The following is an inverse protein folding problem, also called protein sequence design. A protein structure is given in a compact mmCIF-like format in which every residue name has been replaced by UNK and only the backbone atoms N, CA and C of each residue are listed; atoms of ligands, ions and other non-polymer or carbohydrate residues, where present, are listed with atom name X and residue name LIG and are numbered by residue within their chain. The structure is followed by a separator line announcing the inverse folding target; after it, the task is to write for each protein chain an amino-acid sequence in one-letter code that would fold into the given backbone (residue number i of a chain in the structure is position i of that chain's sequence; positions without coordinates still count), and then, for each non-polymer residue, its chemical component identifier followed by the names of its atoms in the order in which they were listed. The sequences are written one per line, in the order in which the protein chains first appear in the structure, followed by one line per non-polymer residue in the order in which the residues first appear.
data_IF_172903091637
#
_entry.id   IF_172903091637
#
_cell.length_a   1.000
_cell.length_b   1.000
_cell.length_c   1.000
_cell.angle_alpha   90.00
_cell.angle_beta   90.00
_cell.angle_gamma   90.00
#
_symmetry.space_group_name_H-M   'P 1'
#
loop_
_entity.id
_entity.type
_entity.pdbx_description
1 polymer ?
#
# COMPACT_ATOMS: atom_id res chain seq x y z
N UNK A 1 -5.10 5.92 7.88
CA UNK A 1 -5.36 4.22 7.65
C UNK A 1 -6.09 3.71 8.88
N UNK A 2 -7.57 2.71 7.93
CA UNK A 2 -8.32 2.28 9.01
C UNK A 2 -7.81 1.02 9.85
N UNK A 3 -7.94 0.86 11.21
CA UNK A 3 -7.59 -0.52 12.11
C UNK A 3 -7.36 -1.78 11.48
N UNK A 4 -8.81 -1.91 10.67
CA UNK A 4 -8.99 -3.19 9.99
C UNK A 4 -7.89 -4.04 8.80
N UNK A 5 -7.54 -2.60 8.05
CA UNK A 5 -6.43 -2.59 7.03
C UNK A 5 -5.12 -2.56 7.21
N UNK A 6 -4.79 -1.50 8.92
CA UNK A 6 -3.92 -1.70 9.32
C UNK A 6 -3.60 -2.88 10.20
N UNK A 7 -4.01 -3.83 10.61
CA UNK A 7 -4.11 -5.19 11.26
C UNK A 7 -3.53 -6.14 9.96
N UNK A 8 -4.25 -6.06 8.82
CA UNK A 8 -4.14 -6.81 7.96
C UNK A 8 -2.79 -6.43 7.33
N UNK A 9 -2.20 -5.19 7.34
CA UNK A 9 -0.78 -5.26 6.62
C UNK A 9 0.46 -5.75 7.39
N UNK A 10 -0.13 -5.40 8.78
CA UNK A 10 1.20 -6.24 10.09
C UNK A 10 0.64 -7.89 10.63
N UNK A 11 -0.43 -8.14 9.64
CA UNK A 11 -0.87 -9.62 9.76
C UNK A 11 -1.40 -9.91 11.47
N UNK A 12 -2.23 -9.17 12.22
CA UNK A 12 -2.85 -9.46 12.97
C UNK A 12 -4.29 -9.51 12.79
N UNK A 13 -4.57 -10.72 13.58
CA UNK A 13 -5.70 -11.31 13.59
C UNK A 13 -6.31 -11.25 15.20
N UNK A 14 -7.64 -11.51 15.55
CA UNK A 14 -8.18 -11.63 16.74
C UNK A 14 -8.12 -10.52 18.36
N UNK A 15 -7.79 -10.56 19.18
CA UNK A 15 -7.32 -10.02 20.68
C UNK A 15 -6.40 -9.33 20.51
N UNK A 16 -6.15 -8.15 20.13
CA UNK A 16 -5.27 -7.18 20.19
C UNK A 16 -4.71 -6.26 21.47
N UNK A 17 -3.35 -6.65 21.49
CA UNK A 17 -2.61 -5.58 22.55
C UNK A 17 -1.35 -4.53 21.89
N UNK A 18 -1.33 -3.66 22.60
CA UNK A 18 -0.05 -2.79 22.62
C UNK A 18 1.54 -3.41 21.68
N UNK A 19 1.96 -4.28 22.92
CA UNK A 19 2.66 -5.05 23.23
C UNK A 19 2.87 -6.65 21.54
N UNK A 20 1.70 -6.74 20.93
CA UNK A 20 1.37 -7.66 19.81
C UNK A 20 1.85 -6.74 18.78
N UNK A 21 1.25 -5.64 18.85
CA UNK A 21 1.37 -4.57 17.45
C UNK A 21 2.91 -4.16 17.45
N UNK A 22 3.55 -3.73 18.61
CA UNK A 22 4.54 -3.78 18.46
C UNK A 22 5.46 -5.31 17.66
N UNK A 23 5.04 -6.08 18.15
CA UNK A 23 6.16 -7.18 17.55
C UNK A 23 5.50 -6.99 16.33
N UNK A 24 5.07 -6.94 15.92
CA UNK A 24 4.33 -7.29 14.54
C UNK A 24 4.81 -6.19 14.00
N UNK A 25 5.35 -5.45 13.96
CA UNK A 25 5.85 -3.92 13.63
C UNK A 25 7.14 -3.87 13.52
N UNK A 26 7.98 -5.12 14.19
CA UNK A 26 9.32 -5.02 13.80
C UNK A 26 9.57 -5.96 13.11
N UNK A 27 8.66 -7.08 13.11
CA UNK A 27 8.90 -8.30 12.37
C UNK A 27 8.28 -7.64 10.82
N UNK A 28 7.66 -6.66 10.36
CA UNK A 28 7.45 -6.29 9.08
C UNK A 28 8.68 -5.48 8.74
N UNK A 29 9.14 -4.44 9.65
CA UNK A 29 9.99 -3.94 9.36
C UNK A 29 11.12 -4.32 8.42
N UNK A 30 11.53 -5.83 9.33
CA UNK A 30 12.79 -6.81 8.92
C UNK A 30 12.63 -7.47 7.75
N UNK A 31 11.06 -8.22 7.39
CA UNK A 31 10.43 -8.43 5.76
C UNK A 31 10.70 -7.84 5.16
N UNK A 32 10.07 -6.20 5.23
CA UNK A 32 10.20 -5.24 3.82
C UNK A 32 11.02 -4.36 3.86
N UNK A 33 12.10 -4.89 4.49
CA UNK A 33 13.62 -3.84 4.29
C UNK A 33 14.07 -3.04 3.09
N UNK A 34 14.51 -1.87 2.99
CA UNK A 34 14.62 -1.29 1.95
C UNK A 34 15.86 -2.05 1.38
N UNK A 35 17.08 -2.63 2.07
CA UNK A 35 18.41 -3.15 1.53
C UNK A 35 17.57 -4.56 0.89
N UNK A 36 16.63 -5.54 1.34
CA UNK A 36 16.31 -6.93 0.81
C UNK A 36 15.05 -6.54 0.03
N UNK A 37 14.50 -5.83 -0.15
CA UNK A 37 13.64 -5.58 -0.63
C UNK A 37 13.22 -4.26 -1.60
N UNK A 38 13.09 -4.85 -2.65
CA UNK A 38 13.02 -3.39 -4.20
C UNK A 38 11.84 -2.14 -3.73
N UNK A 39 10.90 -2.55 -3.48
CA UNK A 39 9.75 -1.69 -2.78
C UNK A 39 9.78 -1.43 -1.10
N UNK A 40 11.05 -1.57 -1.12
CA UNK A 40 11.35 -1.53 0.95
C UNK A 40 10.46 0.44 1.39
N UNK A 41 11.30 1.04 0.71
CA UNK A 41 10.81 2.30 0.70
C UNK A 41 9.07 2.49 1.16
N UNK A 42 8.70 1.94 -0.05
CA UNK A 42 7.05 2.50 -0.24
C UNK A 42 6.28 1.12 0.88
N UNK A 43 6.98 0.06 1.02
CA UNK A 43 6.32 -0.51 2.09
C UNK A 43 6.38 -0.16 3.80
N UNK A 44 7.37 0.18 4.08
CA UNK A 44 7.86 0.71 5.23
C UNK A 44 7.06 1.87 5.62
N UNK A 45 6.30 2.54 4.52
CA UNK A 45 5.53 4.18 4.62
C UNK A 45 4.06 3.10 4.60
N UNK A 46 3.32 2.33 4.06
CA UNK A 46 2.44 1.36 4.41
C UNK A 46 2.90 0.84 5.81
N UNK A 47 3.88 0.20 6.22
CA UNK A 47 4.04 -0.29 7.48
C UNK A 47 3.76 0.77 8.38
N UNK A 48 4.75 1.69 9.20
CA UNK A 48 5.02 3.31 9.63
C UNK A 48 3.02 3.24 10.05
N UNK A 49 2.43 3.84 8.76
CA UNK A 49 0.75 4.71 9.14
C UNK A 49 0.15 3.12 9.74
N UNK A 50 0.47 1.93 9.27
CA UNK A 50 -0.57 0.74 9.69
C UNK A 50 -0.09 0.84 11.72
N UNK A 51 1.22 0.83 11.49
CA UNK A 51 1.26 0.84 13.05
C UNK A 51 0.67 2.23 13.69
N UNK A 52 1.13 3.40 13.11
CA UNK A 52 0.38 4.10 14.28
C UNK A 52 -0.73 4.63 14.34
N UNK A 53 -1.76 3.61 13.06
CA UNK A 53 -3.57 3.61 13.55
C UNK A 53 -3.73 2.31 13.91
N UNK A 54 -2.37 1.65 14.53
CA UNK A 54 -2.73 0.41 15.82
C UNK A 54 -1.89 0.72 17.05
N UNK A 55 -1.02 1.32 17.32
CA UNK A 55 -0.14 1.28 18.95
C UNK A 55 -1.07 1.68 19.78
N UNK A 56 -2.50 2.43 20.01
CA UNK A 56 -3.08 2.61 20.80
C UNK A 56 -4.56 1.92 21.31
N UNK A 57 -4.56 0.53 19.91
CA UNK A 57 -5.49 0.05 20.25
C UNK A 57 -5.64 -0.86 20.99
N UNK A 58 -6.52 -1.60 21.82
CA UNK A 58 -7.21 -2.38 22.33
C UNK A 58 -8.15 -2.62 21.95
N UNK A 59 -8.25 -4.26 21.54
CA UNK A 59 -9.70 -4.96 21.30
C UNK A 59 -9.62 -6.03 20.26
N UNK A 60 -11.06 -6.72 19.87
CA UNK A 60 -11.00 -7.95 18.97
C UNK A 60 -11.25 -7.48 17.45
N UNK A 61 -10.18 -7.69 16.49
CA UNK A 61 -10.31 -7.82 15.62
C UNK A 61 -11.15 -8.86 15.00
N UNK A 62 -11.84 -8.63 14.54
CA UNK A 62 -12.81 -9.69 13.30
C UNK A 62 -12.17 -10.06 12.31
N UNK A 63 -10.75 -10.37 11.56
CA UNK A 63 -10.51 -10.43 9.96
C UNK A 63 -10.60 -11.85 9.92
N UNK A 64 -10.70 -12.05 8.33
CA UNK A 64 -10.14 -13.69 8.06
C UNK A 64 -8.77 -13.56 7.48
N UNK A 65 -7.86 -14.19 7.92
CA UNK A 65 -6.27 -13.86 7.89
C UNK A 65 -5.67 -14.00 6.27
N UNK A 66 -5.87 -12.57 5.62
CA UNK A 66 -5.56 -11.86 4.90
C UNK A 66 -4.43 -11.53 4.74
N UNK A 67 -3.06 -12.02 4.03
CA UNK A 67 -2.01 -11.19 4.28
C UNK A 67 -1.92 -10.26 3.24
N UNK A 68 -2.28 -8.90 3.45
CA UNK A 68 -2.54 -7.55 2.99
C UNK A 68 -0.77 -7.12 2.69
N UNK A 69 0.17 -7.14 3.55
CA UNK A 69 1.19 -6.94 3.29
C UNK A 69 2.15 -7.25 2.08
N UNK A 70 1.68 -8.58 2.07
CA UNK A 70 2.68 -9.61 0.80
C UNK A 70 1.76 -9.27 -0.23
N UNK A 71 0.50 -8.95 -0.65
CA UNK A 71 0.11 -8.91 -1.50
C UNK A 71 0.27 -7.33 -2.14
N UNK A 72 0.38 -6.30 -1.45
CA UNK A 72 0.53 -4.78 -1.62
C UNK A 72 2.02 -4.82 -1.67
N UNK A 73 3.18 -5.75 -0.99
CA UNK A 73 4.57 -6.05 -1.41
C UNK A 73 4.95 -6.09 -2.58
N UNK A 74 4.00 -7.14 -3.75
CA UNK A 74 4.21 -7.94 -4.32
C UNK A 74 3.85 -6.66 -5.89
N UNK A 75 2.84 -6.07 -5.31
CA UNK A 75 2.33 -4.88 -6.30
C UNK A 75 3.11 -3.56 -6.83
N UNK A 76 3.60 -3.52 -5.31
CA UNK A 76 4.65 -2.52 -5.81
C UNK A 76 6.01 -2.72 -5.93
N UNK A 77 6.72 -3.94 -5.71
CA UNK A 77 7.59 -4.86 -6.61
C UNK A 77 7.76 -4.71 -7.73
N UNK A 78 6.29 -5.16 -8.71
CA UNK A 78 6.00 -5.53 -9.83
C UNK A 78 5.97 -3.65 -10.51
N UNK A 79 6.10 -2.56 -9.98
CA UNK A 79 6.14 -1.22 -10.48
C UNK A 79 7.03 -0.68 -9.96
N UNK A 80 8.09 -1.05 -8.98
CA UNK A 80 9.08 -0.72 -8.80
C UNK A 80 10.26 0.18 -9.70
N UNK A 81 10.28 -0.86 -10.73
CA UNK A 81 11.16 -0.77 -11.64
C UNK A 81 10.39 -0.44 -13.35
N UNK A 82 9.50 -0.24 -12.78
CA UNK A 82 9.13 0.82 -14.14
C UNK A 82 9.26 2.63 -14.37
N UNK A 83 9.41 3.09 -15.10
CA UNK A 83 9.75 5.02 -15.26
C UNK A 83 8.73 5.63 -15.51
N UNK A 84 8.62 6.76 -15.30
CA UNK A 84 7.61 7.65 -15.61
C UNK A 84 6.18 7.25 -15.13
N UNK A 85 6.30 6.40 -14.06
CA UNK A 85 4.99 6.38 -13.18
C UNK A 85 5.11 6.72 -11.89
N UNK A 86 3.77 8.03 -11.51
CA UNK A 86 4.10 8.45 -10.25
C UNK A 86 3.21 7.67 -9.33
N UNK A 87 3.66 6.46 -8.90
CA UNK A 87 3.23 6.13 -7.33
C UNK A 87 2.67 6.97 -5.94
N UNK A 88 1.49 6.40 -5.61
CA UNK A 88 0.27 7.22 -4.44
C UNK A 88 0.06 6.24 -3.35
N UNK A 89 0.30 6.49 -2.35
CA UNK A 89 -0.20 5.50 -1.43
C UNK A 89 -1.62 6.31 -0.78
N UNK A 90 -2.69 5.68 -0.53
CA UNK A 90 -3.77 6.89 -0.08
C UNK A 90 -4.38 5.61 1.18
N UNK A 91 -3.74 5.47 1.93
CA UNK A 91 -4.37 4.26 3.27
C UNK A 91 -3.95 3.02 2.58
N UNK A 92 -4.86 1.85 2.48
CA UNK A 92 -4.05 0.36 2.03
C UNK A 92 -4.14 0.70 0.29
N UNK A 93 -4.83 1.57 -0.11
CA UNK A 93 -4.40 1.89 -1.82
C UNK A 93 -3.63 2.27 -2.05
N UNK A 94 -3.25 1.66 -3.49
CA UNK A 94 -1.82 2.46 -4.55
C UNK A 94 -2.63 2.56 -5.84
N UNK A 95 -2.06 3.90 -6.15
CA UNK A 95 -2.84 4.89 -6.94
C UNK A 95 -1.17 5.27 -7.89
N UNK A 96 -1.38 4.60 -9.68
CA UNK A 96 -0.63 5.13 -10.28
C UNK A 96 -0.83 6.07 -11.52
N UNK A 97 -0.14 7.27 -11.56
CA UNK A 97 -0.34 7.90 -12.67
C UNK A 97 0.64 8.16 -13.44
N UNK A 98 1.06 8.94 -14.23
CA UNK A 98 2.08 9.31 -15.03
C UNK A 98 2.01 8.66 -16.57
N UNK A 99 2.62 7.94 -17.31
CA UNK A 99 3.11 7.41 -18.74
C UNK A 99 2.53 5.90 -18.63
N UNK A 100 1.22 5.41 -18.07
CA UNK A 100 0.94 4.35 -17.48
C UNK A 100 0.74 3.34 -18.61
N UNK A 101 0.24 4.28 -19.93
CA UNK A 101 -0.18 3.65 -21.12
C UNK A 101 1.29 2.18 -22.03
N UNK A 102 2.17 2.89 -21.76
CA UNK A 102 3.40 2.24 -22.49
C UNK A 102 3.40 0.49 -21.05
N UNK A 103 2.81 0.78 -20.11
CA UNK A 103 3.18 -0.74 -19.15
C UNK A 103 1.36 -0.78 -18.61
N UNK A 104 0.40 -0.85 -19.71
CA UNK A 104 -0.81 -1.32 -19.20
C UNK A 104 -0.44 -2.66 -19.13
N UNK A 105 0.23 -3.28 -19.76
CA UNK A 105 -0.13 -5.22 -19.77
C UNK A 105 0.35 -5.38 -18.28
N UNK A 106 1.82 -4.70 -18.06
CA UNK A 106 2.49 -4.93 -16.94
C UNK A 106 1.08 -4.68 -15.80
N UNK A 107 0.58 -3.65 -15.64
CA UNK A 107 0.08 -3.35 -14.41
C UNK A 107 -1.38 -4.11 -14.23
N UNK A 108 -1.78 -4.95 -15.44
CA UNK A 108 -2.83 -5.63 -15.23
C UNK A 108 -2.50 -7.06 -14.42
N UNK A 109 -1.21 -7.64 -14.94
CA UNK A 109 -0.48 -9.01 -14.60
C UNK A 109 -0.61 -8.51 -13.19
N UNK A 110 -0.12 -7.34 -12.52
CA UNK A 110 0.31 -7.14 -11.36
C UNK A 110 -0.84 -6.98 -10.24
N UNK A 111 -2.08 -7.02 -10.91
CA UNK A 111 -3.88 -6.53 -10.35
C UNK A 111 -4.12 -5.00 -10.03
N UNK A 112 -3.34 -4.63 -10.85
CA UNK A 112 -4.16 -3.06 -11.34
C UNK A 112 -5.05 -3.04 -11.76
N UNK A 113 -6.25 -2.17 -11.41
CA UNK A 113 -7.49 -1.75 -12.12
C UNK A 113 -7.29 -0.15 -12.96
N UNK A 114 -7.59 -0.29 -14.19
CA UNK A 114 -8.23 1.18 -14.57
C UNK A 114 -9.23 1.49 -13.99
N UNK A 115 -9.18 2.78 -13.16
CA UNK A 115 -10.37 3.84 -12.80
C UNK A 115 -10.64 5.17 -14.01
N UNK A 116 -11.15 4.26 -15.35
CA UNK A 116 -11.57 5.71 -16.14
C UNK A 116 -11.27 7.06 -15.88
N UNK A 117 -12.70 7.20 -14.53
CA UNK A 117 -13.25 8.28 -14.08
C UNK A 117 -11.83 9.35 -13.28
N UNK A 118 -11.27 8.70 -12.59
CA UNK A 118 -9.95 9.06 -12.27
C UNK A 118 -8.88 9.38 -12.98
N UNK A 119 -8.76 8.63 -14.17
CA UNK A 119 -7.40 8.47 -14.98
C UNK A 119 -6.92 8.17 -14.41
N UNK A 120 -6.25 7.22 -14.04
CA UNK A 120 -5.69 6.58 -13.08
C UNK A 120 -6.00 5.06 -12.75
N UNK A 121 -4.63 4.37 -12.59
CA UNK A 121 -4.44 2.75 -12.44
C UNK A 121 -4.56 3.08 -10.83
N UNK A 122 -5.23 1.71 -9.90
CA UNK A 122 -5.43 1.17 -8.58
C UNK A 122 -5.19 -0.17 -8.14
N UNK A 123 -4.43 -0.40 -6.96
CA UNK A 123 -4.41 -1.56 -6.80
C UNK A 123 -5.55 -1.45 -5.53
N UNK A 124 -6.30 -2.65 -4.85
CA UNK A 124 -6.65 -2.99 -3.57
C UNK A 124 -6.99 -4.24 -3.55
N UNK A 125 -6.16 -4.79 -2.46
CA UNK A 125 -6.78 -6.26 -1.83
C UNK A 125 -8.14 -6.35 -2.51
N UNK A 126 -8.43 -7.77 -2.93
CA UNK A 126 -9.57 -8.38 -3.55
C UNK A 126 -11.16 -8.26 -2.36
N UNK A 127 -10.56 -8.35 -1.09
CA UNK A 127 -12.00 -8.32 0.05
C UNK A 127 -12.76 -7.15 0.56
N UNK A 128 -12.51 -6.17 0.03
CA UNK A 128 -13.32 -4.73 0.00
C UNK A 128 -14.40 -4.43 -0.80
N UNK A 129 -15.21 -5.52 -1.03
CA UNK A 129 -16.64 -4.49 -2.19
C UNK A 129 -17.42 -3.69 -1.28
N UNK A 130 -16.42 -2.58 -2.23
CA UNK A 130 -16.78 -0.85 -1.42
C UNK A 130 -18.54 -1.28 -1.69
N UNK A 131 -19.26 -0.83 -1.03
CA UNK A 131 -20.85 -0.97 -1.74
C UNK A 131 -21.22 0.62 -2.23
N UNK A 132 -20.60 1.71 -2.34
CA UNK A 132 -20.17 2.98 -2.77
C UNK A 132 -19.93 3.17 -4.46
N UNK A 133 -20.99 3.25 -5.34
CA UNK A 133 -20.79 3.59 -6.31
C UNK A 133 -19.62 4.46 -6.56
N UNK A 134 -18.68 4.59 -6.86
CA UNK A 134 -17.09 5.44 -6.62
C UNK A 134 -17.49 6.88 -7.25
N UNK A 135 -18.58 7.46 -6.93
CA UNK A 135 -18.25 9.04 -7.05
C UNK A 135 -17.22 10.00 -6.46
N UNK A 136 -16.80 9.71 -5.84
CA UNK A 136 -15.61 10.34 -4.97
C UNK A 136 -14.13 10.27 -6.03
N UNK A 137 -13.64 12.03 -5.89
CA UNK A 137 -12.70 12.16 -6.79
C UNK A 137 -11.22 11.57 -6.16
N UNK A 138 -10.26 11.27 -6.92
CA UNK A 138 -8.70 11.61 -6.26
C UNK A 138 -8.64 12.33 -5.39
N UNK A 139 -8.62 13.37 -5.29
CA UNK A 139 -8.71 14.53 -4.33
C UNK A 139 -9.29 14.30 -2.79
N UNK A 140 -10.65 14.06 -3.11
CA UNK A 140 -11.02 13.46 -1.80
C UNK A 140 -10.31 12.18 -1.12
N UNK A 141 -10.40 11.40 -2.17
CA UNK A 141 -9.59 10.15 -1.70
C UNK A 141 -8.16 10.67 -0.73
N UNK A 142 -7.59 11.76 -1.17
CA UNK A 142 -6.30 12.32 -0.55
C UNK A 142 -6.53 13.24 0.48
N UNK A 143 -7.99 14.33 0.44
CA UNK A 143 -7.88 14.61 1.23
C UNK A 143 -8.49 13.36 2.30
N UNK A 144 -9.33 12.70 2.38
CA UNK A 144 -9.53 11.50 3.94
C UNK A 144 -8.74 10.35 4.11
N UNK A 145 -7.78 10.33 3.60
CA UNK A 145 -7.00 8.82 3.48
C UNK A 145 -5.51 9.55 3.89
N UNK A 146 -4.95 10.98 3.99
CA UNK A 146 -3.65 11.23 3.43
C UNK A 146 -3.13 10.49 2.10
N UNK A 147 -2.16 11.32 1.69
CA UNK A 147 -1.21 11.02 0.44
C UNK A 147 0.02 10.90 0.66
N UNK A 148 0.80 9.80 0.44
CA UNK A 148 2.16 9.56 0.20
C UNK A 148 2.61 9.48 -0.94
N UNK A 149 3.47 10.73 -1.45
CA UNK A 149 4.23 10.43 -2.58
C UNK A 149 5.37 9.70 -2.26
N UNK A 150 6.19 8.44 -2.32
CA UNK A 150 7.20 7.81 -2.95
C UNK A 150 8.27 9.08 -3.16
N UNK A 151 9.17 10.02 -3.05
CA UNK A 151 10.51 10.67 -3.49
C UNK A 151 11.19 9.50 -4.10
N UNK A 152 10.96 8.85 -5.20
CA UNK A 152 12.00 7.84 -5.87
C UNK A 152 13.74 8.96 -6.24
N UNK A 153 14.46 8.37 -5.25
CA UNK A 153 15.44 9.06 -5.43
C UNK A 153 15.89 8.27 -7.17
N UNK A 154 15.48 9.09 -7.91
CA UNK A 154 16.63 8.47 -9.21
C UNK A 154 18.39 8.90 -8.85
N UNK A 155 18.72 7.39 -8.19
CA UNK A 155 19.86 7.75 -8.42
C UNK A 155 20.16 7.56 -10.00
N UNK A 156 20.58 8.32 -10.85
CA UNK A 156 21.42 8.06 -12.03
C UNK A 156 21.86 7.53 -11.55
N UNK A 157 22.72 6.51 -11.28
CA UNK A 157 23.83 5.88 -11.44
C UNK A 157 24.95 6.02 -12.51
N UNK A 158 25.39 7.38 -12.39
CA UNK A 158 26.20 8.01 -13.53
C UNK A 158 27.35 6.95 -13.95
N UNK A 159 27.15 6.14 -14.65
CA UNK A 159 27.98 5.28 -15.15
C UNK A 159 29.37 6.03 -15.84
N UNK A 160 30.45 6.08 -15.51
CA UNK A 160 31.59 6.56 -15.79
C UNK A 160 32.04 5.50 -16.65
#
# INVERSE_FOLDING_TARGET
MNIYDAAKILGLSGSLNPQDTKSAYRAACKKYHPDINPAGEDMMKVVNEAYEALKDYEGEIKSEQTDYGDLLNDALNAVSGLSALVIEICGSWVWLTGDTRAHKDTLKEAGFKWAAKKKAWYFRPEQFRSRSKGSTSLEEIRAKYGSQRPQRNNHMIARA
#
